data_IF_505294152122
#
_entry.id   IF_505294152122
#
_cell.length_a   1.000
_cell.length_b   1.000
_cell.length_c   1.000
_cell.angle_alpha   90.00
_cell.angle_beta   90.00
_cell.angle_gamma   90.00
#
_symmetry.space_group_name_H-M   'P 1'
#
loop_
_entity.id
_entity.type
_entity.pdbx_description
1 polymer ?
#
# COMPACT_ATOMS: atom_id res chain seq x y z
N UNK A 1 -69.18 9.08 14.79
CA UNK A 1 -68.69 7.34 14.57
C UNK A 1 -67.86 7.45 15.93
N UNK A 2 -68.41 7.22 17.06
CA UNK A 2 -67.87 5.70 17.41
C UNK A 2 -66.67 5.75 17.95
N UNK A 3 -65.95 5.35 18.98
CA UNK A 3 -66.07 5.09 20.54
C UNK A 3 -64.78 5.22 21.55
N UNK A 4 -65.30 6.10 22.48
CA UNK A 4 -64.66 5.85 23.78
C UNK A 4 -64.50 4.69 24.15
N UNK A 5 -63.26 3.66 25.08
CA UNK A 5 -63.43 3.07 26.10
C UNK A 5 -62.43 2.04 26.53
N UNK A 6 -62.35 1.89 27.52
CA UNK A 6 -61.26 2.44 28.84
C UNK A 6 -61.16 0.80 29.21
N UNK A 7 -60.27 0.06 29.65
CA UNK A 7 -60.14 -0.94 30.76
C UNK A 7 -60.55 -2.18 30.79
N UNK A 8 -59.95 -3.42 31.22
CA UNK A 8 -58.71 -3.55 32.44
C UNK A 8 -57.82 -4.85 32.01
N UNK A 9 -56.94 -4.85 33.30
CA UNK A 9 -56.02 -6.18 33.31
C UNK A 9 -57.19 -6.97 34.00
N UNK A 10 -56.70 -8.58 33.77
CA UNK A 10 -56.97 -9.51 34.74
C UNK A 10 -55.62 -10.29 35.18
N UNK A 11 -55.59 -10.99 36.68
CA UNK A 11 -54.48 -11.86 36.96
C UNK A 11 -55.30 -12.93 36.75
N UNK A 12 -54.06 -13.84 37.15
CA UNK A 12 -54.42 -15.28 37.25
C UNK A 12 -53.24 -16.16 37.31
N UNK A 13 -53.35 -16.75 38.77
CA UNK A 13 -52.38 -17.42 39.14
C UNK A 13 -52.89 -18.66 38.86
N UNK A 14 -51.59 -19.80 38.47
CA UNK A 14 -51.53 -21.10 39.81
C UNK A 14 -50.34 -22.27 38.85
N UNK A 15 -49.80 -22.66 39.98
CA UNK A 15 -49.08 -23.95 39.88
C UNK A 15 -48.04 -24.73 39.05
N UNK A 16 -46.86 -25.16 39.73
CA UNK A 16 -46.45 -25.77 39.63
C UNK A 16 -46.52 -27.34 39.76
N UNK A 17 -46.01 -28.11 39.27
CA UNK A 17 -45.81 -29.22 40.23
C UNK A 17 -43.97 -29.73 39.57
N UNK A 18 -42.84 -29.60 40.68
CA UNK A 18 -41.75 -30.46 40.77
C UNK A 18 -41.94 -31.83 40.37
N UNK A 19 -40.93 -32.37 39.33
CA UNK A 19 -40.40 -34.52 39.72
C UNK A 19 -39.18 -34.37 39.43
N UNK A 20 -38.73 -35.04 40.71
CA UNK A 20 -37.17 -35.66 40.78
C UNK A 20 -37.12 -37.12 39.84
N UNK A 21 -36.55 -37.15 39.63
CA UNK A 21 -35.34 -38.57 39.31
C UNK A 21 -34.08 -38.49 39.07
N UNK A 22 -33.62 -39.40 40.03
CA UNK A 22 -32.51 -39.99 39.68
C UNK A 22 -31.90 -41.01 39.22
N UNK A 23 -31.12 -41.29 37.88
CA UNK A 23 -30.72 -42.16 37.58
C UNK A 23 -29.02 -42.26 36.69
N UNK A 24 -28.33 -42.95 38.07
CA UNK A 24 -27.03 -43.41 36.98
C UNK A 24 -27.21 -44.76 36.15
N UNK A 25 -26.23 -44.87 35.24
CA UNK A 25 -25.81 -46.10 34.58
C UNK A 25 -24.79 -45.99 33.40
N UNK A 26 -23.27 -45.67 34.26
CA UNK A 26 -22.52 -46.41 33.47
C UNK A 26 -22.56 -47.58 32.46
N UNK A 27 -22.01 -47.66 31.15
CA UNK A 27 -21.55 -48.73 30.39
C UNK A 27 -20.64 -48.04 29.26
N UNK A 28 -19.53 -48.42 28.69
CA UNK A 28 -18.90 -48.30 27.76
C UNK A 28 -18.91 -49.18 26.33
N UNK A 29 -18.57 -47.47 25.40
CA UNK A 29 -18.27 -48.04 23.99
C UNK A 29 -17.22 -48.01 23.58
N UNK A 30 -16.21 -47.87 23.31
CA UNK A 30 -15.06 -47.57 22.23
C UNK A 30 -15.88 -47.66 20.84
N UNK A 31 -15.44 -46.20 20.06
CA UNK A 31 -15.37 -45.81 18.63
C UNK A 31 -14.67 -44.70 18.55
N UNK A 32 -14.10 -45.52 17.92
CA UNK A 32 -12.82 -44.56 16.59
C UNK A 32 -13.53 -43.64 16.04
N UNK A 33 -13.95 -42.27 15.72
CA UNK A 33 -13.71 -41.61 14.67
C UNK A 33 -13.09 -40.47 14.46
N UNK A 34 -12.32 -40.58 14.01
CA UNK A 34 -11.91 -38.97 12.88
C UNK A 34 -11.91 -37.65 13.89
N UNK A 35 -11.01 -37.10 13.92
CA UNK A 35 -10.52 -35.31 14.51
C UNK A 35 -11.14 -35.17 13.32
N UNK A 36 -12.44 -34.22 13.00
CA UNK A 36 -13.21 -33.39 12.83
C UNK A 36 -13.73 -32.02 13.87
N UNK A 37 -12.54 -31.41 13.94
CA UNK A 37 -12.77 -29.96 14.61
C UNK A 37 -12.92 -28.82 13.75
N UNK A 38 -14.12 -29.09 13.20
CA UNK A 38 -14.79 -27.38 12.46
C UNK A 38 -16.25 -27.43 13.10
N UNK A 39 -16.35 -27.42 14.50
CA UNK A 39 -16.84 -27.01 15.32
C UNK A 39 -17.11 -25.22 15.77
N UNK A 40 -17.93 -24.65 14.95
CA UNK A 40 -18.43 -22.86 15.61
C UNK A 40 -19.28 -23.10 17.25
N UNK A 41 -17.73 -23.41 17.73
CA UNK A 41 -18.58 -23.09 19.57
C UNK A 41 -18.38 -21.35 19.46
N UNK A 42 -19.12 -20.86 20.22
CA UNK A 42 -18.75 -18.71 20.33
C UNK A 42 -17.36 -19.40 21.53
N UNK A 43 -16.58 -19.68 20.73
CA UNK A 43 -14.92 -19.66 21.43
C UNK A 43 -14.74 -17.90 21.48
N UNK A 44 -13.87 -17.82 22.67
CA UNK A 44 -13.40 -16.48 22.76
C UNK A 44 -12.06 -16.20 22.12
N UNK A 45 -11.74 -15.38 21.63
CA UNK A 45 -11.00 -15.22 20.77
C UNK A 45 -9.18 -15.30 21.96
N UNK A 46 -8.70 -16.65 20.71
CA UNK A 46 -7.35 -16.61 21.42
C UNK A 46 -6.34 -15.72 21.21
N UNK A 47 -5.68 -14.40 21.88
CA UNK A 47 -4.92 -13.49 21.64
C UNK A 47 -3.86 -14.25 21.60
N UNK A 48 -2.48 -13.95 20.84
CA UNK A 48 -1.20 -14.49 20.60
C UNK A 48 -1.14 -15.58 20.07
N UNK A 49 -2.24 -16.28 19.59
CA UNK A 49 -2.26 -17.39 18.63
C UNK A 49 -2.01 -17.47 17.38
N UNK A 50 -1.30 -18.53 16.68
CA UNK A 50 -0.91 -18.51 15.29
C UNK A 50 -2.15 -18.79 14.95
N UNK A 51 -1.97 -18.46 13.33
CA UNK A 51 -2.95 -18.22 12.42
C UNK A 51 -2.29 -19.07 11.38
N UNK A 52 -3.02 -19.71 10.64
CA UNK A 52 -2.35 -20.76 9.27
C UNK A 52 -3.49 -20.53 8.42
N UNK A 53 -3.82 -21.64 7.13
CA UNK A 53 -4.86 -21.94 6.16
C UNK A 53 -5.73 -20.65 6.04
N UNK A 54 -6.28 -21.21 5.80
CA UNK A 54 -7.90 -20.37 5.01
C UNK A 54 -8.68 -19.76 6.14
N UNK A 55 -9.15 -18.66 6.03
CA UNK A 55 -10.28 -17.38 6.86
C UNK A 55 -11.72 -17.59 5.93
N UNK A 56 -12.64 -18.76 5.84
CA UNK A 56 -13.57 -18.94 5.19
C UNK A 56 -15.10 -18.00 5.56
N UNK A 57 -14.85 -17.48 6.82
CA UNK A 57 -16.23 -16.45 7.46
C UNK A 57 -15.89 -15.06 7.74
N UNK A 58 -16.85 -14.35 8.12
CA UNK A 58 -16.18 -13.28 8.80
C UNK A 58 -15.64 -13.36 10.02
N UNK A 59 -14.46 -12.75 10.75
CA UNK A 59 -13.50 -12.86 11.29
C UNK A 59 -13.12 -11.52 11.68
N UNK A 60 -13.27 -11.37 13.37
CA UNK A 60 -12.75 -9.84 14.16
C UNK A 60 -11.79 -10.05 14.81
N UNK A 61 -10.49 -10.01 14.38
CA UNK A 61 -9.22 -9.73 15.25
C UNK A 61 -9.11 -8.37 16.26
N UNK A 62 -9.81 -8.49 17.93
CA UNK A 62 -9.61 -7.75 18.84
C UNK A 62 -8.18 -7.80 19.45
N UNK A 63 -7.17 -8.70 19.18
CA UNK A 63 -6.08 -8.79 20.01
C UNK A 63 -4.89 -9.17 18.57
N UNK A 64 -4.16 -9.40 19.40
CA UNK A 64 -2.50 -9.84 18.41
C UNK A 64 -2.54 -11.38 17.77
N UNK A 65 -2.35 -11.26 16.75
CA UNK A 65 -2.10 -12.55 16.18
C UNK A 65 -0.62 -13.15 15.54
N UNK A 66 -0.17 -14.57 15.16
CA UNK A 66 1.09 -14.38 14.45
C UNK A 66 0.81 -15.51 13.13
N UNK A 67 0.67 -15.13 12.20
CA UNK A 67 0.70 -15.47 10.79
C UNK A 67 1.56 -16.81 10.38
N UNK A 68 1.74 -17.59 10.12
CA UNK A 68 2.14 -19.14 9.62
C UNK A 68 2.11 -19.59 8.30
N UNK A 69 2.50 -19.64 7.53
CA UNK A 69 2.41 -19.66 5.90
C UNK A 69 1.70 -18.88 5.32
N UNK A 70 1.20 -19.02 4.09
CA UNK A 70 0.21 -17.96 3.50
C UNK A 70 -1.06 -18.56 4.02
N UNK A 71 -1.53 -17.41 4.56
CA UNK A 71 -3.23 -17.09 5.53
C UNK A 71 -3.73 -15.98 4.28
N UNK A 72 -4.96 -17.16 4.12
CA UNK A 72 -6.20 -16.87 2.91
C UNK A 72 -7.10 -16.51 3.34
N UNK A 73 -7.43 -15.09 3.09
CA UNK A 73 -8.94 -14.66 3.60
C UNK A 73 -9.86 -14.82 2.36
N UNK A 74 -10.55 -15.85 2.02
CA UNK A 74 -11.53 -16.28 0.66
C UNK A 74 -12.79 -16.74 1.03
N UNK A 75 -13.65 -17.16 -0.02
CA UNK A 75 -15.25 -17.38 0.42
C UNK A 75 -16.05 -16.35 0.42
N UNK A 76 -15.62 -14.69 0.01
CA UNK A 76 -16.62 -13.60 0.38
C UNK A 76 -16.28 -13.08 1.69
N UNK A 77 -15.17 -13.89 2.95
CA UNK A 77 -15.27 -13.64 4.07
C UNK A 77 -14.51 -11.98 4.47
N UNK A 78 -15.07 -11.31 5.50
CA UNK A 78 -14.17 -10.13 5.91
C UNK A 78 -13.54 -10.77 7.18
N UNK A 79 -12.33 -10.05 7.16
CA UNK A 79 -11.02 -10.21 8.12
C UNK A 79 -11.11 -8.84 8.35
N UNK A 80 -11.76 -8.25 10.04
CA UNK A 80 -11.89 -6.81 10.47
C UNK A 80 -10.54 -7.38 11.78
N UNK A 81 -9.49 -6.38 11.74
CA UNK A 81 -8.88 -6.05 12.38
C UNK A 81 -9.18 -4.74 13.17
N UNK A 82 -9.45 -4.95 14.40
CA UNK A 82 -9.41 -3.39 15.58
C UNK A 82 -8.35 -2.78 15.63
N UNK A 83 -8.39 -1.50 15.94
CA UNK A 83 -7.47 -0.45 16.05
C UNK A 83 -6.98 -1.12 17.27
N UNK A 84 -4.89 -0.58 17.23
CA UNK A 84 -3.96 -0.88 17.95
C UNK A 84 -3.81 -2.72 18.02
N UNK A 85 -4.32 -3.45 17.15
CA UNK A 85 -3.86 -5.03 17.02
C UNK A 85 -2.89 -4.78 16.40
N UNK A 86 -1.59 -5.65 17.14
CA UNK A 86 -0.45 -6.02 16.29
C UNK A 86 -0.39 -7.73 15.72
N UNK A 87 -0.10 -7.88 14.13
CA UNK A 87 -0.43 -8.84 13.24
C UNK A 87 0.99 -9.17 12.89
N UNK A 88 1.93 -10.31 13.26
CA UNK A 88 2.91 -10.64 13.30
C UNK A 88 3.17 -11.89 12.49
N UNK A 89 4.41 -11.17 11.38
CA UNK A 89 4.63 -12.94 10.45
C UNK A 89 5.72 -13.81 11.00
N UNK A 90 5.39 -15.13 11.06
CA UNK A 90 6.64 -15.55 10.74
C UNK A 90 7.12 -15.36 9.38
N UNK A 91 8.80 -16.33 9.20
CA UNK A 91 9.12 -16.56 8.24
C UNK A 91 8.26 -17.53 6.80
N UNK A 92 8.46 -17.14 5.62
CA UNK A 92 7.56 -17.83 4.93
C UNK A 92 5.71 -17.21 4.94
N UNK A 93 5.49 -16.48 5.78
CA UNK A 93 3.95 -16.05 6.08
C UNK A 93 3.40 -14.88 5.26
N UNK A 94 2.60 -15.39 5.03
CA UNK A 94 2.03 -13.64 3.94
C UNK A 94 0.39 -13.38 4.27
N UNK A 95 -0.40 -12.53 3.93
CA UNK A 95 -1.82 -12.00 4.21
C UNK A 95 -2.45 -11.91 2.69
N UNK A 96 -3.09 -12.83 2.11
CA UNK A 96 -3.88 -13.07 1.14
C UNK A 96 -5.02 -12.86 1.54
N UNK A 97 -5.62 -11.75 0.62
CA UNK A 97 -7.11 -11.41 0.55
C UNK A 97 -7.51 -12.18 -1.06
N UNK A 98 -8.42 -12.92 -0.71
CA UNK A 98 -8.66 -13.55 -2.43
C UNK A 98 -10.01 -12.73 -3.15
N UNK A 99 -10.06 -12.94 -3.87
CA UNK A 99 -10.83 -12.10 -4.75
C UNK A 99 -12.66 -12.60 -4.26
N UNK A 100 -13.43 -11.50 -4.07
CA UNK A 100 -14.71 -12.06 -3.16
C UNK A 100 -14.60 -11.20 -1.65
N UNK A 101 -13.75 -11.35 -1.40
CA UNK A 101 -13.20 -11.04 -0.23
C UNK A 101 -12.68 -9.65 0.59
N UNK A 102 -12.85 -9.07 1.49
CA UNK A 102 -12.34 -7.37 1.98
C UNK A 102 -11.26 -7.78 3.31
N UNK A 103 -10.35 -7.26 3.48
CA UNK A 103 -9.50 -6.49 4.48
C UNK A 103 -10.06 -5.39 5.44
N UNK A 104 -10.49 -5.23 6.57
CA UNK A 104 -11.17 -3.69 7.08
C UNK A 104 -10.08 -3.92 8.60
N UNK A 105 -8.78 -2.98 8.06
CA UNK A 105 -8.18 -3.00 8.97
C UNK A 105 -7.99 -0.99 9.46
N UNK A 106 -8.70 -0.59 10.54
CA UNK A 106 -9.27 1.02 10.31
C UNK A 106 -8.91 1.05 11.74
N UNK A 107 -7.11 1.53 11.99
CA UNK A 107 -6.79 2.17 13.35
C UNK A 107 -6.96 3.50 13.51
N UNK A 108 -6.55 4.00 14.55
CA UNK A 108 -6.44 5.23 14.65
C UNK A 108 -5.07 6.06 14.95
N UNK A 109 -4.83 7.49 14.82
CA UNK A 109 -3.35 8.03 14.92
C UNK A 109 -2.74 7.55 16.26
N UNK A 110 -3.29 7.57 17.43
CA UNK A 110 -3.01 6.77 18.45
C UNK A 110 -3.13 5.25 19.15
N UNK A 111 -3.67 4.54 17.61
CA UNK A 111 -3.58 3.36 18.42
C UNK A 111 -3.72 2.53 16.58
N UNK A 112 -2.65 2.91 15.53
CA UNK A 112 -2.27 2.16 14.39
C UNK A 112 -2.31 1.06 14.17
N UNK A 113 -2.90 0.29 13.47
CA UNK A 113 -2.80 -1.03 13.34
C UNK A 113 -1.49 -1.72 12.91
N UNK A 114 -0.78 -2.69 13.06
CA UNK A 114 0.80 -3.38 12.77
C UNK A 114 0.69 -4.32 12.19
N UNK A 115 1.02 -4.60 11.33
CA UNK A 115 1.78 -5.51 9.95
C UNK A 115 3.15 -5.65 10.69
N UNK A 116 3.78 -7.49 10.50
CA UNK A 116 5.04 -6.79 11.15
C UNK A 116 5.67 -8.11 11.34
N UNK A 117 7.28 -8.23 11.49
CA UNK A 117 8.35 -9.04 11.56
C UNK A 117 7.93 -10.00 13.31
N UNK A 118 7.69 -11.46 13.13
CA UNK A 118 7.79 -11.85 14.24
C UNK A 118 8.98 -12.56 15.09
N UNK A 119 10.16 -11.13 14.08
CA UNK A 119 11.24 -11.51 15.59
C UNK A 119 11.15 -10.72 16.37
N UNK A 120 12.51 -10.81 17.44
CA UNK A 120 12.10 -9.50 18.33
C UNK A 120 12.89 -8.37 17.77
N UNK A 121 12.14 -7.56 18.65
CA UNK A 121 12.65 -5.95 17.81
C UNK A 121 14.08 -5.51 18.05
N UNK A 122 14.80 -5.25 17.58
CA UNK A 122 16.62 -5.18 17.40
C UNK A 122 17.22 -6.59 16.33
N UNK A 123 16.26 -7.15 15.64
CA UNK A 123 16.16 -8.51 14.73
C UNK A 123 15.62 -8.60 13.72
N UNK A 124 14.62 -7.71 13.55
CA UNK A 124 13.71 -7.49 12.44
C UNK A 124 14.53 -7.37 11.31
N UNK A 125 14.15 -7.27 9.96
CA UNK A 125 14.79 -7.35 8.63
C UNK A 125 14.48 -7.12 8.17
N UNK A 126 14.43 -6.75 6.23
CA UNK A 126 13.60 -6.86 5.29
C UNK A 126 13.33 -8.56 4.91
N UNK A 127 12.17 -8.37 4.67
CA UNK A 127 11.47 -9.54 3.61
C UNK A 127 11.74 -11.03 5.19
N UNK A 128 11.88 -10.63 6.02
CA UNK A 128 11.55 -11.58 7.32
C UNK A 128 9.86 -12.38 7.27
N UNK A 129 8.60 -11.71 6.53
CA UNK A 129 7.75 -12.06 5.93
C UNK A 129 7.09 -11.80 4.81
N UNK A 130 6.24 -12.32 3.97
CA UNK A 130 5.65 -11.75 2.72
C UNK A 130 5.02 -10.68 2.49
N UNK A 131 4.20 -10.00 3.46
CA UNK A 131 3.29 -8.95 2.75
C UNK A 131 1.90 -8.94 3.13
N UNK A 132 1.38 -8.54 2.64
CA UNK A 132 -0.25 -8.38 1.95
C UNK A 132 -0.45 -7.98 0.57
N UNK A 133 -1.12 -9.10 0.46
CA UNK A 133 -2.15 -9.17 -0.88
C UNK A 133 -3.21 -8.71 -0.84
N UNK A 134 -3.97 -8.03 -2.08
CA UNK A 134 -5.65 -7.67 -2.00
C UNK A 134 -5.42 -8.25 -3.29
N UNK A 135 -6.20 -9.32 -3.67
CA UNK A 135 -6.91 -9.17 -5.06
C UNK A 135 -8.26 -8.99 -5.33
N UNK A 136 -8.42 -8.43 -6.51
CA UNK A 136 -9.72 -7.58 -6.92
C UNK A 136 -10.40 -7.99 -8.01
N UNK A 137 -11.51 -7.38 -8.55
CA UNK A 137 -12.13 -7.43 -9.83
C UNK A 137 -12.54 -6.02 -10.82
N UNK A 138 -10.93 -5.03 -10.33
CA UNK A 138 -11.19 -4.09 -11.28
C UNK A 138 -10.61 -4.71 -12.38
N UNK A 139 -10.85 -3.53 -13.45
CA UNK A 139 -9.61 -3.37 -15.21
C UNK A 139 -8.64 -3.73 -14.81
N UNK A 140 -7.91 -4.37 -15.66
CA UNK A 140 -6.76 -4.43 -16.16
C UNK A 140 -6.11 -4.58 -17.69
N UNK A 141 -5.28 -4.75 -18.19
CA UNK A 141 -4.56 -4.17 -19.87
C UNK A 141 -4.25 -5.55 -19.87
N UNK A 142 -4.16 -6.48 -19.37
CA UNK A 142 -3.52 -7.70 -19.32
C UNK A 142 -4.51 -8.43 -20.26
N UNK A 143 -3.90 -9.43 -21.38
CA UNK A 143 -4.71 -9.75 -22.76
C UNK A 143 -5.73 -10.25 -22.69
N UNK A 144 -6.17 -11.22 -21.13
CA UNK A 144 -7.33 -12.04 -20.74
C UNK A 144 -7.84 -11.10 -19.83
N UNK A 145 -7.25 -10.10 -19.34
CA UNK A 145 -8.34 -9.37 -18.30
C UNK A 145 -8.05 -9.95 -17.26
N UNK A 146 -7.50 -10.74 -17.15
CA UNK A 146 -7.50 -11.34 -15.44
C UNK A 146 -5.81 -12.48 -15.24
N UNK A 147 -5.12 -12.16 -14.19
CA UNK A 147 -3.97 -12.91 -13.83
C UNK A 147 -4.06 -13.87 -12.76
N UNK A 148 -2.50 -14.02 -12.38
CA UNK A 148 -2.56 -15.24 -11.05
C UNK A 148 -1.53 -14.50 -10.27
N UNK A 149 -1.55 -13.96 -9.28
CA UNK A 149 -0.78 -12.99 -8.23
C UNK A 149 0.61 -13.71 -8.29
N UNK A 150 1.92 -12.62 -8.60
CA UNK A 150 2.69 -13.18 -8.74
C UNK A 150 3.52 -13.87 -7.26
N UNK A 151 4.94 -14.27 -7.05
CA UNK A 151 4.81 -15.31 -5.79
C UNK A 151 4.27 -16.34 -5.38
N UNK A 152 2.85 -16.75 -5.91
CA UNK A 152 1.61 -17.37 -5.41
C UNK A 152 1.69 -18.47 -6.12
N UNK A 153 0.96 -19.63 -6.01
CA UNK A 153 1.02 -20.92 -6.35
C UNK A 153 -0.14 -20.34 -7.65
N UNK A 154 0.78 -20.72 -8.50
CA UNK A 154 0.00 -20.42 -10.28
C UNK A 154 -0.93 -21.04 -10.52
N UNK A 155 -1.31 -22.52 -9.56
CA UNK A 155 -2.06 -23.48 -9.96
C UNK A 155 -3.49 -22.81 -9.13
N UNK A 156 -3.67 -22.44 -8.09
CA UNK A 156 -4.64 -22.10 -7.21
C UNK A 156 -5.76 -20.57 -7.73
N UNK A 157 -6.86 -21.18 -7.73
CA UNK A 157 -7.65 -20.22 -8.20
C UNK A 157 -8.34 -19.17 -7.79
N UNK A 158 -7.95 -19.00 -6.32
CA UNK A 158 -7.87 -18.05 -4.84
C UNK A 158 -7.41 -16.92 -5.48
N UNK A 159 -5.86 -17.30 -6.21
CA UNK A 159 -4.47 -16.38 -6.38
C UNK A 159 -5.26 -15.10 -7.75
N UNK A 160 -5.99 -15.62 -8.44
CA UNK A 160 -6.52 -15.22 -9.47
C UNK A 160 -6.96 -13.46 -9.07
N UNK A 161 -6.58 -12.59 -9.62
CA UNK A 161 -7.00 -11.21 -9.97
C UNK A 161 -7.84 -10.86 -11.64
N UNK A 162 -8.53 -9.83 -11.25
CA UNK A 162 -9.17 -9.15 -12.80
C UNK A 162 -10.57 -9.26 -12.93
N UNK A 163 -11.09 -9.02 -13.39
CA UNK A 163 -12.39 -8.76 -14.22
C UNK A 163 -12.82 -7.38 -14.47
N UNK A 164 -14.04 -6.86 -14.44
CA UNK A 164 -14.49 -5.71 -14.92
C UNK A 164 -15.67 -4.74 -14.20
N UNK A 165 -15.36 -5.01 -12.28
CA UNK A 165 -16.25 -4.14 -11.78
C UNK A 165 -14.95 -3.53 -10.91
N UNK A 166 -14.98 -2.21 -11.54
CA UNK A 166 -13.91 -0.59 -11.28
C UNK A 166 -14.85 -0.52 -10.16
N UNK A 167 -15.69 -0.66 -9.54
CA UNK A 167 -16.54 -0.29 -8.09
C UNK A 167 -16.23 -1.41 -7.17
N UNK A 168 -15.17 -2.10 -7.21
CA UNK A 168 -14.76 -3.45 -6.68
C UNK A 168 -13.97 -2.93 -5.34
N UNK A 169 -14.20 -3.74 -4.22
CA UNK A 169 -13.90 -3.37 -2.57
C UNK A 169 -12.72 -4.29 -2.44
N UNK A 170 -11.69 -3.98 -2.31
CA UNK A 170 -10.41 -4.81 -1.48
C UNK A 170 -10.61 -4.67 0.01
N UNK A 171 -11.11 -3.83 0.59
CA UNK A 171 -11.70 -3.10 1.72
C UNK A 171 -11.24 -2.31 2.02
N UNK A 172 -10.79 -1.90 3.81
CA UNK A 172 -9.92 -0.30 3.98
C UNK A 172 -8.83 -0.62 4.90
N UNK A 173 -7.96 0.20 4.31
CA UNK A 173 -6.69 0.37 5.29
C UNK A 173 -6.52 1.85 5.76
N UNK A 174 -6.98 2.00 6.70
CA UNK A 174 -6.59 3.08 7.64
C UNK A 174 -5.96 3.28 8.65
N UNK A 175 -4.87 4.08 9.03
CA UNK A 175 -4.10 3.97 10.15
C UNK A 175 -2.98 2.83 10.28
N UNK A 176 -2.71 2.10 9.13
CA UNK A 176 -1.93 0.71 8.96
C UNK A 176 -0.41 0.98 8.95
N UNK A 177 0.29 0.56 9.51
CA UNK A 177 1.74 0.44 9.37
C UNK A 177 2.12 -1.31 8.76
N UNK A 178 2.58 -1.44 7.53
CA UNK A 178 3.17 -2.76 7.27
C UNK A 178 5.12 -2.81 7.38
N UNK A 179 5.14 -3.62 7.96
CA UNK A 179 6.96 -3.41 8.61
C UNK A 179 7.62 -5.18 8.08
N UNK A 180 8.77 -4.76 7.58
CA UNK A 180 9.81 -5.69 7.38
C UNK A 180 9.69 -7.04 6.76
N UNK A 181 8.49 -6.62 5.28
CA UNK A 181 8.34 -7.45 4.32
C UNK A 181 9.26 -7.81 3.55
N UNK A 182 8.78 -8.43 2.33
CA UNK A 182 9.40 -8.89 1.13
C UNK A 182 9.93 -10.20 0.75
N UNK A 183 9.31 -11.36 1.58
CA UNK A 183 9.99 -12.61 1.62
C UNK A 183 9.25 -13.61 0.41
N UNK A 184 10.52 -13.95 -0.46
CA UNK A 184 10.97 -14.41 -0.74
C UNK A 184 10.20 -16.02 -1.16
N UNK A 185 8.77 -15.84 -1.50
CA UNK A 185 7.99 -17.47 -1.72
C UNK A 185 8.11 -18.42 -2.82
N UNK A 186 8.84 -18.22 -3.70
CA UNK A 186 9.70 -18.79 -4.79
C UNK A 186 10.55 -18.40 -5.45
N UNK A 187 11.47 -18.85 -5.75
CA UNK A 187 13.02 -18.56 -6.26
C UNK A 187 12.72 -17.06 -7.19
N UNK A 188 13.48 -15.84 -6.97
CA UNK A 188 13.67 -14.74 -7.67
C UNK A 188 11.94 -14.34 -7.44
N UNK A 189 10.99 -14.55 -6.45
CA UNK A 189 9.76 -13.65 -6.78
C UNK A 189 9.53 -13.67 -5.23
N UNK A 190 10.17 -12.21 -4.55
CA UNK A 190 9.24 -11.77 -3.25
C UNK A 190 8.16 -11.25 -3.66
N UNK A 191 7.84 -11.18 -2.50
CA UNK A 191 6.55 -10.26 -2.38
C UNK A 191 6.74 -9.35 -1.84
N UNK A 192 5.83 -7.76 -2.77
CA UNK A 192 5.77 -6.76 -2.12
C UNK A 192 5.18 -6.38 -0.24
N UNK A 193 5.43 -4.87 -0.13
CA UNK A 193 5.01 -4.38 1.25
C UNK A 193 3.01 -4.70 1.03
N UNK A 194 2.58 -3.99 0.50
CA UNK A 194 1.20 -4.21 0.13
C UNK A 194 0.87 -3.86 -1.31
N UNK A 195 0.10 -4.98 -1.87
CA UNK A 195 0.20 -5.18 -3.42
C UNK A 195 -1.26 -4.95 -3.38
N UNK A 196 -1.74 -4.04 -4.83
CA UNK A 196 -2.89 -4.42 -4.83
C UNK A 196 -3.50 -4.59 -6.44
N UNK A 197 -3.55 -5.89 -6.34
CA UNK A 197 -4.32 -6.43 -7.63
C UNK A 197 -6.01 -6.13 -8.10
N UNK A 198 -5.94 -5.27 -8.88
CA UNK A 198 -7.09 -4.61 -9.50
C UNK A 198 -8.24 -4.57 -8.43
N UNK A 199 -7.83 -3.76 -7.82
CA UNK A 199 -8.66 -3.60 -6.34
C UNK A 199 -9.16 -2.04 -7.31
N UNK A 200 -10.40 -1.89 -6.68
CA UNK A 200 -11.65 -0.46 -7.72
C UNK A 200 -12.13 0.48 -6.63
N UNK A 201 -12.40 1.22 -7.28
CA UNK A 201 -12.66 2.51 -6.68
C UNK A 201 -13.51 2.15 -4.88
N UNK A 202 -13.90 1.37 -4.81
CA UNK A 202 -14.84 0.86 -3.25
C UNK A 202 -13.38 0.47 -2.34
N UNK A 203 -12.34 0.64 -2.79
CA UNK A 203 -11.68 0.23 -1.84
C UNK A 203 -10.76 1.67 -1.27
N UNK A 204 -10.66 1.34 0.02
CA UNK A 204 -10.16 2.73 0.66
C UNK A 204 -9.20 2.59 1.48
N UNK A 205 -7.92 3.46 1.27
CA UNK A 205 -6.53 3.52 1.97
C UNK A 205 -6.20 5.16 2.72
N UNK A 206 -6.36 5.09 3.62
CA UNK A 206 -5.80 6.43 4.33
C UNK A 206 -4.81 6.67 5.74
N UNK A 207 -4.22 7.14 5.16
CA UNK A 207 -3.01 6.49 6.40
C UNK A 207 -2.63 5.26 6.29
N UNK A 208 -1.73 4.90 5.50
CA UNK A 208 -0.93 3.39 5.18
C UNK A 208 0.37 3.99 4.75
N UNK A 209 1.21 2.96 5.82
CA UNK A 209 2.78 3.17 5.79
C UNK A 209 3.46 1.76 5.62
N UNK A 210 4.23 1.69 4.34
CA UNK A 210 5.29 0.65 4.16
C UNK A 210 6.85 0.83 4.87
N UNK A 211 6.72 0.11 5.52
CA UNK A 211 8.64 0.47 6.44
C UNK A 211 9.76 -0.89 5.81
N UNK A 212 10.76 -1.10 5.23
CA UNK A 212 11.58 -1.62 5.71
C UNK A 212 11.42 -3.11 4.52
N UNK A 213 10.93 -2.61 3.58
CA UNK A 213 10.07 -4.04 2.79
C UNK A 213 11.29 -4.49 1.68
N UNK A 214 11.78 -5.47 1.31
CA UNK A 214 12.85 -6.74 0.66
C UNK A 214 12.64 -6.10 -0.79
N UNK A 215 11.75 -5.98 -1.31
CA UNK A 215 10.99 -5.71 -2.32
C UNK A 215 10.63 -4.20 -2.26
N UNK A 216 9.24 -3.94 -3.40
CA UNK A 216 8.80 -2.97 -3.45
C UNK A 216 7.57 -2.49 -2.09
N UNK A 217 7.51 -1.49 -1.89
CA UNK A 217 7.10 -0.57 -0.44
C UNK A 217 5.61 -0.95 -1.25
N UNK A 218 5.06 -0.19 -1.85
CA UNK A 218 3.55 -0.34 -2.61
C UNK A 218 3.48 -1.11 -4.04
N UNK A 219 3.00 -1.81 -4.51
CA UNK A 219 3.15 -2.39 -6.27
C UNK A 219 1.18 -2.34 -6.57
N UNK A 220 0.96 -1.50 -7.71
CA UNK A 220 -0.26 -1.39 -8.14
C UNK A 220 -0.21 -2.46 -9.80
N UNK A 221 -0.80 -3.59 -9.41
CA UNK A 221 -1.33 -4.65 -10.96
C UNK A 221 -2.69 -3.93 -11.22
N UNK A 222 -2.78 -2.78 -11.66
CA UNK A 222 -4.17 -2.98 -12.81
C UNK A 222 -4.90 -2.28 -11.45
N UNK A 223 -6.32 -1.46 -11.96
CA UNK A 223 -7.32 -1.13 -10.83
C UNK A 223 -7.56 0.39 -10.96
N UNK A 224 -8.19 0.92 -10.14
CA UNK A 224 -8.23 2.34 -10.22
C UNK A 224 -8.47 2.91 -8.60
N UNK A 225 -8.23 2.16 -7.52
CA UNK A 225 -8.62 2.66 -6.35
C UNK A 225 -7.44 3.94 -6.10
N UNK A 226 -8.16 4.71 -4.93
CA UNK A 226 -7.37 6.05 -4.92
C UNK A 226 -6.88 6.00 -3.41
N UNK A 227 -6.01 6.40 -3.20
CA UNK A 227 -5.09 6.80 -1.86
C UNK A 227 -4.68 8.39 -1.39
N UNK A 228 -5.16 8.56 0.43
CA UNK A 228 -4.26 9.57 0.49
C UNK A 228 -3.32 9.42 1.69
N UNK A 229 -2.31 9.73 2.16
CA UNK A 229 -1.32 9.89 3.32
C UNK A 229 -0.54 8.78 3.22
N UNK A 230 -0.15 8.36 2.62
CA UNK A 230 0.80 7.34 1.89
C UNK A 230 2.34 7.50 2.51
N UNK A 231 3.01 6.81 3.18
CA UNK A 231 4.41 6.72 3.54
C UNK A 231 5.01 5.43 2.79
N UNK A 232 6.11 5.67 2.42
CA UNK A 232 7.06 4.44 2.34
C UNK A 232 8.42 4.83 2.73
N UNK A 233 8.81 3.87 3.21
CA UNK A 233 10.24 3.95 4.41
C UNK A 233 11.34 2.83 4.12
N UNK A 234 12.46 3.20 3.34
CA UNK A 234 13.26 2.41 2.94
C UNK A 234 13.02 1.07 2.57
N UNK A 235 11.72 1.25 1.07
CA UNK A 235 11.79 -0.30 0.15
C UNK A 235 13.11 -0.47 -0.39
N UNK A 236 13.88 -1.51 -0.16
CA UNK A 236 14.94 -1.90 -0.87
C UNK A 236 15.23 -1.83 -2.74
N UNK A 237 13.67 -2.33 -3.03
CA UNK A 237 13.65 -2.07 -4.67
C UNK A 237 12.74 -0.64 -4.37
N UNK A 238 11.69 -0.71 -5.27
CA UNK A 238 10.81 0.74 -5.43
C UNK A 238 10.23 1.03 -4.33
N UNK A 239 9.86 2.47 -4.37
CA UNK A 239 8.75 2.68 -2.90
C UNK A 239 7.83 2.48 -3.43
N UNK A 240 7.31 3.19 -4.75
CA UNK A 240 5.89 2.33 -5.27
C UNK A 240 5.81 1.84 -7.00
N UNK A 241 5.53 1.38 -7.06
CA UNK A 241 5.84 0.72 -8.46
C UNK A 241 4.20 0.52 -8.78
N UNK A 242 3.96 0.81 -9.77
CA UNK A 242 2.37 0.15 -10.78
C UNK A 242 2.31 -0.25 -12.14
N UNK A 243 1.90 -1.31 -12.45
CA UNK A 243 1.79 -1.46 -14.07
C UNK A 243 0.09 -2.06 -14.33
N UNK A 244 0.11 -2.64 -15.53
CA UNK A 244 -0.86 -3.34 -15.96
C UNK A 244 -2.51 -3.06 -16.04
N UNK A 245 -2.52 -1.47 -16.41
CA UNK A 245 -3.54 -0.67 -16.42
C UNK A 245 -3.68 0.15 -15.06
N UNK A 246 -2.93 0.13 -14.38
CA UNK A 246 -3.39 1.07 -12.56
C UNK A 246 -3.98 2.45 -12.86
N UNK A 247 -4.96 2.62 -12.66
CA UNK A 247 -5.45 4.43 -13.24
C UNK A 247 -5.96 5.45 -12.25
N UNK A 248 -5.24 4.57 -10.93
CA UNK A 248 -5.60 5.33 -9.29
C UNK A 248 -5.19 6.83 -9.15
N UNK A 249 -5.13 6.70 -8.09
CA UNK A 249 -4.18 8.61 -7.95
C UNK A 249 -3.94 8.25 -6.41
N UNK A 250 -2.56 8.53 -5.93
CA UNK A 250 -2.58 9.17 -4.41
C UNK A 250 -2.31 10.46 -4.29
N UNK A 251 -2.81 10.90 -3.00
CA UNK A 251 -2.31 11.93 -2.42
C UNK A 251 -1.87 11.99 -1.28
N UNK A 252 -0.82 13.57 -1.00
CA UNK A 252 0.08 13.41 0.21
C UNK A 252 0.70 12.15 0.46
N UNK A 253 1.69 11.98 -0.42
CA UNK A 253 2.71 10.92 -0.23
C UNK A 253 4.24 10.79 -0.11
N UNK A 254 4.81 10.48 1.07
CA UNK A 254 6.00 10.65 1.54
C UNK A 254 6.86 9.53 1.03
N UNK A 255 8.01 9.50 0.76
CA UNK A 255 8.93 8.71 0.37
C UNK A 255 10.18 8.86 1.04
N UNK A 256 10.81 7.92 1.56
CA UNK A 256 12.15 8.44 1.85
C UNK A 256 13.11 6.81 1.94
N UNK A 257 13.72 7.04 1.35
CA UNK A 257 14.97 5.86 0.55
C UNK A 257 16.15 5.81 2.30
N UNK A 258 16.63 4.55 2.24
CA UNK A 258 17.34 4.50 2.84
C UNK A 258 18.72 4.19 2.70
N UNK A 259 19.38 5.49 2.86
CA UNK A 259 20.88 5.47 2.97
C UNK A 259 21.57 4.01 2.42
N UNK A 260 21.42 3.01 2.96
CA UNK A 260 22.04 1.74 2.54
C UNK A 260 21.37 1.22 1.14
N UNK A 261 19.99 1.31 1.20
CA UNK A 261 19.14 0.82 0.30
C UNK A 261 17.82 1.63 -0.77
N UNK A 262 17.98 0.83 -1.65
CA UNK A 262 16.67 1.33 -2.63
C UNK A 262 17.03 1.56 -4.14
N UNK A 263 16.01 1.60 -4.92
CA UNK A 263 16.06 1.69 -6.17
C UNK A 263 15.75 2.97 -6.75
N UNK A 264 14.27 2.83 -7.19
CA UNK A 264 13.64 3.97 -7.37
C UNK A 264 12.40 4.62 -6.32
N UNK A 265 12.20 6.10 -6.50
CA UNK A 265 10.56 5.72 -5.57
C UNK A 265 9.95 6.20 -6.35
N UNK A 266 9.65 5.69 -7.46
CA UNK A 266 8.62 5.35 -8.39
C UNK A 266 9.11 4.36 -9.42
N UNK A 267 8.64 3.27 -9.67
CA UNK A 267 8.31 2.37 -11.64
C UNK A 267 7.33 2.47 -12.12
N UNK A 268 7.13 2.82 -13.04
CA UNK A 268 5.90 3.04 -13.65
C UNK A 268 5.80 2.31 -14.82
N UNK A 269 4.82 1.21 -15.12
CA UNK A 269 4.89 1.03 -16.48
C UNK A 269 3.47 0.91 -16.93
N UNK A 270 3.16 0.10 -18.23
CA UNK A 270 2.22 0.54 -18.60
C UNK A 270 1.76 -1.53 -18.66
N UNK A 271 2.36 -2.17 -19.33
CA UNK A 271 2.18 -3.70 -19.53
C UNK A 271 3.35 -4.05 -20.99
N UNK A 272 4.46 -5.09 -20.56
CA UNK A 272 5.18 -5.74 -20.90
C UNK A 272 5.54 -6.32 -22.49
N UNK A 273 4.11 -7.18 -22.36
CA UNK A 273 4.20 -7.80 -23.38
C UNK A 273 3.22 -7.09 -24.94
N UNK A 274 2.90 -5.83 -24.32
CA UNK A 274 1.62 -4.77 -25.35
C UNK A 274 1.94 -3.51 -24.78
N UNK A 275 3.35 -3.04 -24.81
CA UNK A 275 3.07 -1.41 -24.51
C UNK A 275 2.10 0.00 -25.14
N UNK A 276 1.44 -0.28 -25.88
CA UNK A 276 -0.11 0.21 -26.20
C UNK A 276 -1.06 -0.41 -25.74
N UNK A 277 -1.27 -1.56 -24.37
CA UNK A 277 -2.36 -2.01 -23.61
C UNK A 277 -2.82 -0.62 -23.11
N UNK A 278 -4.51 -1.20 -23.32
CA UNK A 278 -5.63 -0.55 -22.92
C UNK A 278 -6.27 -0.98 -21.69
N UNK A 279 -6.83 -0.45 -20.44
CA UNK A 279 -6.63 0.99 -20.02
C UNK A 279 -5.12 1.31 -19.55
N UNK A 280 -4.41 2.13 -20.41
CA UNK A 280 -3.41 2.36 -20.14
C UNK A 280 -2.77 2.67 -18.62
N UNK A 281 -1.73 2.05 -17.83
CA UNK A 281 -1.57 2.69 -16.52
C UNK A 281 -1.24 4.37 -16.42
N UNK A 282 -1.52 5.00 -15.95
CA UNK A 282 -2.25 6.47 -16.20
C UNK A 282 -2.50 7.30 -14.73
N UNK A 283 -1.50 6.79 -13.54
CA UNK A 283 -1.77 7.16 -12.11
C UNK A 283 -1.06 8.80 -12.16
N UNK A 284 -2.43 9.21 -10.93
CA UNK A 284 -1.47 10.29 -10.48
C UNK A 284 -1.48 10.50 -9.22
N UNK A 285 -0.25 11.53 -9.18
CA UNK A 285 0.05 11.67 -7.73
C UNK A 285 0.41 12.83 -7.25
N UNK A 286 -0.05 13.65 -6.06
CA UNK A 286 -0.49 14.64 -5.96
C UNK A 286 0.39 14.90 -4.20
N UNK A 287 0.98 16.44 -4.51
CA UNK A 287 1.53 16.59 -2.99
C UNK A 287 2.58 15.15 -2.65
N UNK A 288 3.52 14.86 -2.83
CA UNK A 288 4.87 13.96 -2.77
C UNK A 288 5.60 15.02 -2.15
N UNK A 289 6.68 13.96 -1.63
CA UNK A 289 8.04 14.51 -1.19
C UNK A 289 8.60 12.98 -1.12
N UNK A 290 9.70 13.18 -1.88
CA UNK A 290 11.10 11.76 -2.21
C UNK A 290 11.45 12.12 -2.26
N UNK A 291 12.37 11.35 -1.23
CA UNK A 291 13.54 11.87 -0.69
C UNK A 291 14.74 10.88 -0.75
N UNK A 292 15.69 10.63 -1.76
CA UNK A 292 16.45 9.95 -2.17
C UNK A 292 17.92 9.69 -0.93
N UNK A 293 18.80 9.53 -1.66
CA UNK A 293 20.24 9.09 -0.51
C UNK A 293 21.05 10.18 -0.67
N UNK A 294 21.73 11.45 -1.02
CA UNK A 294 22.32 12.10 -0.97
C UNK A 294 23.98 10.77 -0.51
N UNK A 295 24.07 10.39 -0.59
CA UNK A 295 25.46 9.28 0.00
C UNK A 295 26.64 9.33 -0.72
N UNK A 296 27.47 9.81 -0.16
CA UNK A 296 29.01 10.49 -0.33
C UNK A 296 29.72 8.77 0.31
N UNK A 297 29.78 7.81 -1.11
CA UNK A 297 30.26 6.66 -1.34
C UNK A 297 30.56 5.70 -2.02
N UNK A 298 31.36 4.68 -2.36
CA UNK A 298 31.25 3.75 -3.15
C UNK A 298 29.88 2.72 -2.80
N UNK A 299 29.12 2.75 -2.43
CA UNK A 299 28.00 2.04 -2.21
C UNK A 299 27.24 2.34 -3.14
N UNK A 300 26.72 0.95 -4.02
CA UNK A 300 25.76 1.11 -5.55
C UNK A 300 24.33 1.38 -4.78
N UNK A 301 23.97 2.49 -4.27
CA UNK A 301 22.83 2.95 -4.63
C UNK A 301 22.05 3.26 -5.54
N UNK A 302 21.25 2.59 -5.85
CA UNK A 302 20.21 2.90 -7.28
C UNK A 302 19.04 3.32 -6.92
N UNK A 303 19.95 4.85 -5.97
CA UNK A 303 18.37 5.73 -5.61
C UNK A 303 18.13 6.53 -6.23
N UNK A 304 17.06 6.63 -7.44
CA UNK A 304 16.08 7.22 -8.33
C UNK A 304 15.17 7.95 -8.31
N UNK A 305 14.57 8.33 -8.82
CA UNK A 305 13.24 9.16 -8.88
C UNK A 305 12.09 8.29 -9.44
N UNK A 306 12.30 8.80 -10.33
CA UNK A 306 11.00 8.08 -11.12
C UNK A 306 11.50 7.78 -12.48
N UNK A 307 11.05 5.86 -12.58
CA UNK A 307 11.16 5.48 -14.10
C UNK A 307 9.84 5.60 -14.38
N UNK A 308 10.05 6.01 -16.03
CA UNK A 308 8.74 5.83 -16.90
C UNK A 308 8.59 4.79 -18.38
N UNK A 309 8.13 3.70 -17.73
CA UNK A 309 8.49 2.49 -18.92
C UNK A 309 7.09 2.14 -19.56
N UNK A 310 7.73 1.35 -20.47
CA UNK A 310 6.64 0.51 -21.64
C UNK A 310 5.43 0.97 -21.74
N UNK A 311 5.57 2.13 -22.38
CA UNK A 311 4.64 2.99 -22.61
C UNK A 311 3.63 3.56 -21.62
N UNK A 312 3.99 4.04 -20.62
CA UNK A 312 3.08 4.48 -19.40
C UNK A 312 2.57 6.14 -19.42
N UNK A 313 1.53 6.18 -18.84
CA UNK A 313 1.16 7.39 -18.85
C UNK A 313 1.08 7.85 -17.09
N UNK A 314 1.70 9.12 -17.01
CA UNK A 314 1.68 9.92 -15.49
C UNK A 314 1.41 10.98 -15.20
N UNK A 315 1.17 11.40 -14.21
CA UNK A 315 0.80 13.21 -13.70
C UNK A 315 1.39 13.10 -12.05
N UNK A 316 2.35 14.01 -12.03
CA UNK A 316 2.77 14.42 -10.94
C UNK A 316 2.69 16.19 -10.73
N UNK A 317 1.87 16.57 -9.27
CA UNK A 317 1.77 17.52 -9.08
C UNK A 317 2.22 18.00 -7.91
N UNK A 318 2.55 18.73 -7.71
CA UNK A 318 2.95 19.07 -6.27
C UNK A 318 3.64 18.45 -5.54
N UNK A 319 5.14 18.21 -6.56
CA UNK A 319 6.05 16.97 -5.96
C UNK A 319 7.61 17.76 -5.36
N UNK A 320 7.68 16.96 -4.82
CA UNK A 320 9.37 17.84 -4.27
C UNK A 320 9.65 16.26 -4.80
N UNK A 321 11.04 16.45 -5.65
CA UNK A 321 12.57 14.92 -5.85
C UNK A 321 13.71 15.98 -5.09
N UNK A 322 14.07 15.06 -4.04
CA UNK A 322 15.59 15.45 -3.40
C UNK A 322 16.41 14.15 -3.06
N UNK A 323 17.65 14.25 -3.15
CA UNK A 323 18.58 13.85 -2.70
C UNK A 323 19.35 12.62 -3.91
N UNK A 324 18.45 12.66 -5.01
CA UNK A 324 18.56 11.22 -5.49
C UNK A 324 19.97 11.31 -6.13
N UNK A 325 20.85 9.64 -5.78
CA UNK A 325 21.67 9.69 -6.73
C UNK A 325 21.90 8.72 -8.24
N UNK A 326 20.68 8.25 -8.34
CA UNK A 326 20.58 7.92 -9.89
C UNK A 326 19.80 9.05 -10.59
N UNK A 327 19.26 8.63 -11.79
CA UNK A 327 18.28 9.62 -12.56
C UNK A 327 17.23 10.05 -11.52
N UNK A 328 16.90 11.51 -11.56
CA UNK A 328 15.81 11.69 -10.60
C UNK A 328 14.61 11.69 -11.80
N UNK A 329 14.55 11.79 -13.20
CA UNK A 329 13.32 11.25 -13.95
C UNK A 329 14.71 9.96 -15.44
N UNK A 330 13.71 8.95 -15.07
CA UNK A 330 13.95 8.11 -16.21
C UNK A 330 13.16 7.57 -17.26
N UNK A 331 13.42 8.09 -18.54
CA UNK A 331 12.13 7.67 -19.48
C UNK A 331 12.74 7.01 -20.50
N UNK A 332 12.51 5.49 -20.46
CA UNK A 332 12.47 4.06 -21.89
C UNK A 332 11.85 4.50 -23.04
N UNK A 333 12.00 3.37 -23.79
CA UNK A 333 11.35 3.08 -25.03
C UNK A 333 10.29 4.19 -25.86
N UNK A 334 10.39 4.14 -27.00
CA UNK A 334 10.04 5.24 -27.40
C UNK A 334 8.69 5.12 -27.72
N UNK A 335 7.78 3.77 -27.18
CA UNK A 335 6.46 3.99 -26.76
C UNK A 335 6.14 4.98 -25.83
N UNK A 336 6.89 5.25 -24.43
CA UNK A 336 6.75 6.36 -23.55
C UNK A 336 7.11 7.85 -24.02
N UNK A 337 8.07 7.59 -24.90
CA UNK A 337 7.99 9.29 -25.46
C UNK A 337 6.82 9.49 -26.19
N UNK A 338 6.29 8.52 -27.25
CA UNK A 338 5.42 8.93 -27.89
C UNK A 338 4.06 9.21 -26.84
N UNK A 339 3.92 8.57 -26.07
CA UNK A 339 2.89 9.15 -24.75
C UNK A 339 3.35 10.22 -24.11
N UNK A 340 4.23 10.78 -23.93
CA UNK A 340 5.22 11.89 -23.24
C UNK A 340 4.83 13.21 -24.29
N UNK A 341 5.11 12.87 -25.69
CA UNK A 341 5.20 13.54 -26.93
C UNK A 341 3.44 14.15 -26.85
N UNK A 342 2.56 13.44 -26.47
CA UNK A 342 1.06 13.46 -26.46
C UNK A 342 0.90 14.33 -25.85
N UNK A 343 1.45 14.52 -24.45
CA UNK A 343 0.68 15.15 -22.89
C UNK A 343 0.66 14.24 -21.90
N UNK A 344 0.73 12.87 -22.19
CA UNK A 344 0.59 11.94 -21.38
C UNK A 344 1.55 11.33 -20.22
N UNK A 345 2.63 12.53 -19.99
CA UNK A 345 3.77 12.51 -18.65
C UNK A 345 3.22 13.83 -18.47
N UNK A 346 3.25 14.44 -17.04
CA UNK A 346 2.96 15.28 -16.46
C UNK A 346 4.33 15.85 -15.46
N UNK A 347 4.81 16.68 -15.13
CA UNK A 347 5.36 17.29 -13.93
C UNK A 347 5.02 18.81 -13.31
N UNK A 348 3.86 19.45 -12.56
CA UNK A 348 3.53 20.66 -12.46
C UNK A 348 3.85 21.29 -11.32
N UNK A 349 4.18 22.14 -10.90
CA UNK A 349 4.07 23.06 -9.83
C UNK A 349 5.08 22.16 -9.14
N UNK A 350 5.86 21.20 -9.30
CA UNK A 350 6.68 20.25 -8.38
C UNK A 350 8.46 21.03 -8.57
N UNK A 351 9.18 20.82 -7.69
CA UNK A 351 10.64 21.26 -7.14
C UNK A 351 11.53 20.25 -7.59
N UNK A 352 12.77 20.23 -7.68
CA UNK A 352 13.71 18.94 -8.28
C UNK A 352 15.17 19.87 -7.58
N UNK A 353 15.45 18.99 -6.15
CA UNK A 353 16.85 20.01 -6.05
C UNK A 353 17.88 18.85 -5.45
N UNK A 354 18.95 19.21 -5.18
CA UNK A 354 20.33 17.99 -5.06
C UNK A 354 20.20 16.94 -5.37
N UNK A 355 19.39 16.52 -6.88
CA UNK A 355 19.68 15.18 -7.50
C UNK A 355 21.00 15.43 -8.39
N UNK A 356 21.88 14.31 -8.18
CA UNK A 356 22.69 14.47 -9.02
C UNK A 356 23.27 12.37 -8.83
N UNK A 357 23.28 12.35 -10.49
CA UNK A 357 24.20 11.51 -10.58
C UNK A 357 26.26 11.11 -10.62
N UNK A 358 26.32 12.62 -10.99
CA UNK A 358 27.67 13.58 -11.21
C UNK A 358 27.92 14.66 -11.07
N UNK A 359 29.06 15.06 -9.72
CA UNK A 359 28.60 16.53 -9.32
C UNK A 359 28.82 17.38 -10.13
N UNK A 360 28.24 18.07 -11.39
CA UNK A 360 28.30 18.97 -12.22
C UNK A 360 27.05 20.06 -11.79
N UNK A 361 25.65 19.88 -11.21
CA UNK A 361 25.02 20.82 -11.08
C UNK A 361 23.66 21.05 -11.61
N UNK A 362 23.85 19.92 -13.14
CA UNK A 362 22.46 19.29 -13.29
C UNK A 362 21.58 18.25 -12.95
N UNK A 363 20.02 18.49 -12.96
CA UNK A 363 19.39 17.71 -12.62
C UNK A 363 19.61 16.40 -13.83
N UNK A 364 19.37 14.96 -13.10
CA UNK A 364 19.99 14.17 -14.38
C UNK A 364 18.51 13.41 -14.45
N UNK A 365 18.20 13.88 -15.73
CA UNK A 365 17.24 13.18 -16.75
C UNK A 365 17.89 12.37 -17.41
N UNK A 366 17.23 11.31 -17.67
CA UNK A 366 17.70 10.20 -18.40
C UNK A 366 17.14 9.53 -19.49
N UNK A 367 16.83 9.13 -20.77
CA UNK A 367 16.74 8.79 -22.00
C UNK A 367 17.07 7.83 -22.24
N UNK A 368 16.45 6.47 -22.80
CA UNK A 368 16.37 5.41 -23.26
C UNK A 368 18.12 5.51 -23.94
N UNK A 369 18.67 4.42 -24.74
CA UNK A 369 20.02 4.85 -25.70
C UNK A 369 20.17 4.67 -26.76
N UNK A 370 20.83 5.54 -27.02
CA UNK A 370 20.48 6.40 -28.33
C UNK A 370 19.48 7.54 -28.66
N UNK A 371 18.17 7.62 -28.07
CA UNK A 371 17.49 8.59 -28.38
C UNK A 371 17.52 9.83 -28.46
N UNK A 372 16.66 10.59 -28.54
CA UNK A 372 16.84 12.22 -28.68
C UNK A 372 15.75 13.04 -28.47
N UNK A 373 14.98 12.35 -27.26
CA UNK A 373 13.81 12.83 -26.95
C UNK A 373 14.12 13.87 -25.56
N UNK A 374 13.82 15.15 -25.78
CA UNK A 374 13.84 16.56 -25.31
C UNK A 374 13.18 16.37 -23.98
N UNK A 375 13.97 15.22 -22.81
CA UNK A 375 12.90 15.28 -21.35
C UNK A 375 13.20 16.07 -20.49
N UNK A 376 14.41 16.90 -20.97
CA UNK A 376 14.44 18.23 -20.15
C UNK A 376 13.26 19.52 -20.56
N UNK A 377 13.62 19.30 -21.76
CA UNK A 377 12.48 20.81 -22.16
C UNK A 377 11.26 20.24 -21.91
N UNK A 378 10.79 18.94 -22.17
CA UNK A 378 9.43 18.40 -20.64
C UNK A 378 9.51 18.81 -19.75
N UNK A 379 10.45 18.53 -18.87
CA UNK A 379 10.16 18.84 -17.15
C UNK A 379 10.35 20.25 -17.35
N UNK A 380 11.36 20.83 -17.76
CA UNK A 380 11.62 22.42 -17.41
C UNK A 380 10.78 23.53 -18.62
N UNK A 381 10.06 23.39 -19.15
CA UNK A 381 9.02 24.21 -19.85
C UNK A 381 8.37 24.70 -18.59
N UNK A 382 8.30 25.93 -18.69
CA UNK A 382 8.21 27.23 -18.14
C UNK A 382 6.31 27.39 -17.66
N UNK A 383 5.63 26.82 -18.49
CA UNK A 383 4.40 26.55 -18.40
C UNK A 383 3.96 25.39 -17.47
N UNK A 384 5.03 24.51 -16.54
CA UNK A 384 5.01 23.74 -15.51
C UNK A 384 5.21 24.52 -14.75
N UNK A 385 5.99 25.26 -14.39
CA UNK A 385 5.92 26.09 -12.96
C UNK A 385 6.81 25.48 -11.65
N UNK A 386 7.57 24.36 -12.67
CA UNK A 386 8.64 23.68 -12.06
C UNK A 386 9.67 24.51 -11.11
N UNK A 387 10.39 24.26 -9.65
CA UNK A 387 11.23 24.96 -9.48
C UNK A 387 12.65 23.85 -9.45
N UNK A 388 13.80 24.63 -10.24
CA UNK A 388 14.62 23.82 -10.30
C UNK A 388 15.89 23.87 -9.52
N UNK A 389 16.53 23.36 -9.03
CA UNK A 389 18.00 23.68 -8.42
C UNK A 389 17.78 24.68 -7.31
N UNK A 390 16.32 24.77 -6.77
CA UNK A 390 15.42 25.28 -5.30
C UNK A 390 15.75 24.73 -4.12
N UNK A 391 16.32 24.85 -3.35
CA UNK A 391 16.26 24.52 -2.40
C UNK A 391 14.69 24.37 -1.21
N UNK A 392 14.32 23.27 -0.88
CA UNK A 392 12.89 23.40 -0.45
C UNK A 392 12.51 23.86 0.70
N UNK A 393 14.09 24.00 1.53
CA UNK A 393 13.98 24.21 3.11
C UNK A 393 13.13 22.90 4.14
N UNK A 394 13.84 21.87 3.82
CA UNK A 394 13.20 20.76 4.77
C UNK A 394 13.72 20.62 5.79
N UNK A 395 13.44 20.52 7.09
CA UNK A 395 13.92 21.06 8.49
C UNK A 395 15.13 19.37 8.88
N UNK A 396 14.32 18.24 8.36
CA UNK A 396 15.45 17.37 8.64
C UNK A 396 15.01 16.08 7.40
N UNK A 397 16.72 15.42 6.98
CA UNK A 397 16.60 14.44 5.82
C UNK A 397 17.45 12.87 6.68
N UNK A 398 17.45 13.39 7.81
CA UNK A 398 17.73 11.93 8.55
C UNK A 398 16.84 10.59 8.55
N UNK A 399 16.98 9.92 8.02
CA UNK A 399 16.26 8.70 7.68
C UNK A 399 15.31 8.17 8.84
N UNK A 400 16.38 7.98 10.10
CA UNK A 400 15.88 7.50 11.03
C UNK A 400 15.23 8.38 11.98
N UNK A 401 14.86 9.61 11.38
CA UNK A 401 14.05 10.54 12.09
C UNK A 401 14.10 11.82 11.00
N UNK A 402 13.38 11.36 10.07
CA UNK A 402 13.30 12.53 9.06
C UNK A 402 12.27 13.68 9.55
N UNK A 403 11.92 15.43 9.03
CA UNK A 403 11.29 16.17 9.48
C UNK A 403 11.22 16.85 8.14
N UNK A 404 10.07 15.92 7.13
CA UNK A 404 9.75 16.52 5.75
C UNK A 404 8.72 17.68 5.69
N UNK A 405 8.76 18.63 6.36
CA UNK A 405 7.86 20.10 6.93
C UNK A 405 9.10 21.04 6.44
N UNK A 406 8.51 21.43 5.15
CA UNK A 406 9.34 23.27 5.24
C UNK A 406 9.15 23.90 6.30
N UNK A 407 10.13 24.61 6.55
CA UNK A 407 10.24 25.92 6.98
C UNK A 407 9.24 27.41 6.92
N UNK A 408 9.26 28.18 7.18
CA UNK A 408 8.88 29.33 7.50
C UNK A 408 8.97 29.88 5.72
N UNK A 409 10.35 30.30 5.38
CA UNK A 409 11.05 31.05 4.55
C UNK A 409 11.02 30.04 3.14
N UNK A 410 10.32 28.54 3.18
CA UNK A 410 10.88 27.61 2.29
C UNK A 410 9.81 28.24 0.78
N UNK A 411 10.56 28.30 -0.16
CA UNK A 411 9.97 28.57 -1.89
C UNK A 411 8.26 27.33 -2.33
N UNK A 412 8.50 26.32 -1.39
CA UNK A 412 7.17 25.38 -1.74
C UNK A 412 5.95 25.65 -1.04
N UNK A 413 6.34 26.99 -0.16
CA UNK A 413 5.03 27.49 0.55
C UNK A 413 4.21 28.35 -0.34
N UNK A 414 2.57 28.39 -0.85
CA UNK A 414 2.02 28.69 -1.60
C UNK A 414 2.57 28.71 -2.88
N UNK A 415 3.21 28.25 -3.09
CA UNK A 415 3.40 27.77 -4.54
C UNK A 415 2.60 25.98 -5.66
N UNK A 416 1.54 26.11 -4.28
CA UNK A 416 0.80 24.66 -5.23
C UNK A 416 0.11 25.00 -5.98
N UNK A 417 -0.15 24.10 -6.51
CA UNK A 417 -1.98 23.97 -7.74
C UNK A 417 -1.97 22.60 -7.47
N UNK A 418 -2.87 21.97 -7.05
CA UNK A 418 -3.67 20.92 -6.84
C UNK A 418 -4.79 20.65 -8.27
N UNK A 419 -4.55 19.50 -9.01
CA UNK A 419 -5.53 19.61 -10.10
C UNK A 419 -6.86 19.50 -9.83
N UNK A 420 -7.85 19.38 -10.23
CA UNK A 420 -9.56 19.75 -9.95
C UNK A 420 -9.65 17.87 -9.57
N UNK A 421 -10.51 17.58 -8.44
CA UNK A 421 -10.53 16.14 -7.87
C UNK A 421 -9.59 16.02 -6.66
N UNK A 422 -8.45 16.80 -6.80
CA UNK A 422 -7.84 16.64 -5.14
C UNK A 422 -8.42 17.90 -4.28
N UNK A 423 -7.88 17.17 -3.31
CA UNK A 423 -7.65 18.01 -1.65
C UNK A 423 -6.96 19.13 -1.91
N UNK A 424 -7.26 20.53 -1.86
CA UNK A 424 -6.37 22.36 -2.02
C UNK A 424 -5.13 22.04 -1.57
N UNK A 425 -4.09 22.08 -2.06
CA UNK A 425 -2.79 22.45 -1.56
C UNK A 425 -2.24 23.02 -2.25
N UNK A 426 -1.66 24.74 -1.63
CA UNK A 426 -1.22 26.02 -2.13
C UNK A 426 -0.04 25.51 -1.86
N UNK A 427 0.80 24.30 -1.77
CA UNK A 427 2.07 23.99 -1.58
C UNK A 427 2.78 23.10 -2.24
N UNK A 428 3.60 22.77 -2.41
CA UNK A 428 5.00 21.84 -3.12
C UNK A 428 5.18 21.26 -1.81
N UNK A 429 4.77 19.49 -2.24
CA UNK A 429 5.03 18.63 -1.06
C UNK A 429 4.13 17.86 -0.67
N UNK A 430 4.74 16.91 0.18
CA UNK A 430 3.04 16.38 0.86
C UNK A 430 2.69 16.99 2.31
N UNK A 431 3.31 17.43 3.10
CA UNK A 431 3.53 18.18 4.33
C UNK A 431 3.34 20.01 3.89
N UNK A 432 2.54 20.83 4.25
CA UNK A 432 2.22 22.20 4.44
C UNK A 432 3.26 22.62 5.01
N UNK A 433 3.56 22.28 6.26
CA UNK A 433 4.19 22.93 7.51
C UNK A 433 4.25 22.13 8.22
N UNK A 434 5.26 22.39 9.99
CA UNK A 434 5.16 21.65 10.99
C UNK A 434 3.91 21.23 11.44
N UNK A 435 3.19 22.03 11.57
CA UNK A 435 1.75 22.22 12.01
C UNK A 435 0.76 21.23 11.47
N UNK A 436 0.93 20.99 10.37
CA UNK A 436 -0.01 20.10 8.98
C UNK A 436 0.79 18.72 9.23
N UNK A 437 1.71 18.97 9.50
CA UNK A 437 2.70 17.10 9.60
C UNK A 437 1.77 16.44 9.77
N UNK A 438 1.55 15.67 9.04
CA UNK A 438 0.66 14.32 9.29
C UNK A 438 1.32 13.17 9.09
N UNK A 439 2.47 13.26 9.04
CA UNK A 439 3.56 11.87 9.27
C UNK A 439 3.72 11.44 10.99
N UNK A 440 3.48 12.30 11.45
CA UNK A 440 3.81 12.56 12.65
C UNK A 440 2.73 11.69 13.95
N UNK A 441 4.00 10.82 14.69
CA UNK A 441 3.07 10.04 15.87
C UNK A 441 2.62 8.45 15.31
N UNK A 442 2.08 8.03 14.29
CA UNK A 442 1.93 6.78 14.02
C UNK A 442 2.81 6.26 13.15
N UNK A 443 3.87 6.92 12.41
CA UNK A 443 4.47 6.34 11.70
C UNK A 443 6.00 5.49 12.43
N UNK A 444 6.37 4.50 11.81
CA UNK A 444 7.77 4.76 12.36
C UNK A 444 9.35 4.08 11.35
N UNK A 445 10.53 5.17 12.33
CA UNK A 445 11.60 4.87 11.27
C UNK A 445 12.69 3.88 11.90
N UNK A 446 11.50 2.78 12.31
CA UNK A 446 13.22 1.74 13.32
C UNK A 446 14.10 1.28 12.42
N UNK A 447 15.35 1.01 12.83
CA UNK A 447 16.26 0.32 11.88
C UNK A 447 15.66 -1.45 12.14
N UNK A 448 15.19 -1.64 12.79
CA UNK A 448 14.81 -3.34 13.31
C UNK A 448 14.04 -3.73 14.40
#
# INVERSE_FOLDING_TARGET
MTIKQTLPMFAAAVALPLVFALGCGDDGMQTSDTADTNETASGEEECDSEIEGTIESDTTWTCGHTLSGVVTVKNGAKLTVMPGVTIKGLNGSALVVAKGSQLIAEGTKEQPIVFTSALAEGSRARGDWGGIVLLGDAKNNLQTGSGIAEGLDAGNPDYAYGGGDDAYSCGSLKWVRVEYVGYELTKDNELNGVTFYSCGTGTTVDYLQVHMGKDDGIEMFGGNWSGKHVVVTGAQDDSIDCDQGYTGSLQHVALIQDPAAGNYAFELSNQADNLDAEPRTAPKFVNVTAIGTAAGGDIETQSAGVRLKEGVAAEFYNAIFLGFHGPVIELTEGATEAVAAAGGIKFMNSLFFGNSAVDDGATPYVVGEGSTFDLEGLIEDPANNNLIDTDPLLTGLDFTAPNIAPTDASPVRGAGAAPAGFDAADYIGAVANAEGDWTLDWTTYAAN
#
